data_IF_188109305834
#
_entry.id   IF_188109305834
#
_cell.length_a   1.000
_cell.length_b   1.000
_cell.length_c   1.000
_cell.angle_alpha   90.00
_cell.angle_beta   90.00
_cell.angle_gamma   90.00
#
_symmetry.space_group_name_H-M   'P 1'
#
loop_
_entity.id
_entity.type
_entity.pdbx_description
1 polymer ?
#
# COMPACT_ATOMS: atom_id res chain seq x y z
N UNK A 1 -12.49 54.65 -0.64
CA UNK A 1 -11.24 54.27 -0.90
C UNK A 1 -11.31 52.81 -0.70
N UNK A 2 -12.06 51.79 -1.10
CA UNK A 2 -12.15 50.50 -0.54
C UNK A 2 -10.77 49.37 -0.82
N UNK A 3 -10.37 49.46 -0.06
CA UNK A 3 -9.38 48.12 0.07
C UNK A 3 -10.27 46.71 -0.31
N UNK A 4 -9.76 46.20 -1.46
CA UNK A 4 -10.43 45.26 -1.66
C UNK A 4 -9.29 44.27 -0.83
N UNK A 5 -9.52 43.40 0.03
CA UNK A 5 -9.02 42.18 0.56
C UNK A 5 -9.12 41.01 -0.50
N UNK A 6 -8.15 41.29 -1.20
CA UNK A 6 -7.63 39.68 -2.45
C UNK A 6 -7.19 38.71 -1.35
N UNK A 7 -8.54 37.87 -0.90
CA UNK A 7 -8.35 36.55 -0.44
C UNK A 7 -8.42 35.43 -1.70
N UNK A 8 -6.95 34.69 -1.68
CA UNK A 8 -7.06 33.73 -2.76
C UNK A 8 -8.08 32.61 -2.44
N UNK A 9 -7.68 31.09 -3.41
CA UNK A 9 -9.22 30.77 -3.57
C UNK A 9 -9.07 30.45 -2.30
N UNK A 10 -10.52 30.12 -1.40
CA UNK A 10 -10.50 29.21 0.07
C UNK A 10 -10.51 27.82 -0.25
N UNK A 11 -9.52 27.34 0.07
CA UNK A 11 -9.15 25.63 0.11
C UNK A 11 -10.23 25.00 0.07
N UNK A 12 -10.51 24.24 -1.13
CA UNK A 12 -12.32 23.27 -0.39
C UNK A 12 -11.77 22.54 0.69
N UNK A 13 -12.57 22.72 1.55
CA UNK A 13 -12.87 21.53 2.36
C UNK A 13 -12.66 20.31 2.26
N UNK A 14 -13.12 19.84 0.75
CA UNK A 14 -12.84 18.58 0.15
C UNK A 14 -11.27 18.36 0.09
N UNK A 15 -10.73 19.19 -0.57
CA UNK A 15 -9.31 18.89 -0.61
C UNK A 15 -8.67 18.89 0.74
N UNK A 16 -8.97 19.30 1.74
CA UNK A 16 -8.55 19.28 3.39
C UNK A 16 -8.91 17.85 3.74
N UNK A 17 -10.08 17.09 3.30
CA UNK A 17 -9.99 15.84 3.36
C UNK A 17 -9.59 14.48 2.63
N UNK A 18 -9.38 14.99 1.68
CA UNK A 18 -8.49 14.14 0.50
C UNK A 18 -6.89 14.15 1.02
N UNK A 19 -6.47 15.69 1.21
CA UNK A 19 -5.18 15.67 1.37
C UNK A 19 -4.82 14.90 3.18
N UNK A 20 -5.51 14.58 3.98
CA UNK A 20 -5.46 13.85 4.93
C UNK A 20 -5.51 12.52 4.72
N UNK A 21 -6.25 11.94 4.26
CA UNK A 21 -6.66 10.52 3.86
C UNK A 21 -5.38 10.03 3.10
N UNK A 22 -4.68 10.84 1.84
CA UNK A 22 -3.69 11.00 1.78
C UNK A 22 -2.14 10.70 2.46
N UNK A 23 -2.21 11.57 3.19
CA UNK A 23 -1.28 11.38 4.41
C UNK A 23 -1.64 10.08 4.92
N UNK A 24 -2.84 9.47 5.36
CA UNK A 24 -2.71 8.62 6.01
C UNK A 24 -2.53 7.47 5.43
N UNK A 25 -2.56 7.41 4.15
CA UNK A 25 -2.04 6.08 3.34
C UNK A 25 -0.01 6.47 3.35
N UNK A 26 0.37 6.97 3.16
CA UNK A 26 1.87 7.87 2.45
C UNK A 26 2.15 7.19 3.90
N UNK A 27 1.48 7.64 5.13
CA UNK A 27 2.51 7.63 6.55
C UNK A 27 2.44 5.97 6.91
N UNK A 28 1.17 5.23 6.11
CA UNK A 28 1.24 3.51 6.42
C UNK A 28 0.34 3.35 7.40
N UNK A 29 -0.30 4.17 7.66
CA UNK A 29 -2.03 3.79 8.31
C UNK A 29 -2.45 3.36 7.77
N UNK A 30 -3.15 3.46 6.66
CA UNK A 30 -4.12 2.86 5.89
C UNK A 30 -3.19 2.16 4.40
N UNK A 31 -3.42 0.76 4.39
CA UNK A 31 -2.45 0.34 3.21
C UNK A 31 -3.46 0.13 2.35
N UNK A 32 -2.76 -0.38 1.03
CA UNK A 32 -3.03 -0.25 0.15
C UNK A 32 -4.50 -1.72 0.23
N UNK A 33 -5.39 -1.85 -0.31
CA UNK A 33 -6.62 -2.80 -0.19
C UNK A 33 -7.33 -2.65 0.88
N UNK A 34 -6.74 -1.93 1.96
CA UNK A 34 -7.32 -1.76 3.37
C UNK A 34 -8.67 -0.67 3.15
N UNK A 35 -9.69 -0.84 3.85
CA UNK A 35 -10.89 -0.27 4.24
C UNK A 35 -10.81 0.76 4.65
N UNK A 36 -11.37 1.89 4.58
CA UNK A 36 -11.56 2.93 4.76
C UNK A 36 -12.98 3.46 5.80
N UNK A 37 -12.48 4.03 7.10
CA UNK A 37 -13.53 4.70 7.80
C UNK A 37 -14.74 4.80 7.26
N UNK A 38 -15.94 4.79 7.85
CA UNK A 38 -17.22 5.20 7.02
C UNK A 38 -17.05 6.47 7.07
N UNK A 39 -18.19 6.94 6.18
CA UNK A 39 -18.50 8.51 5.87
C UNK A 39 -19.08 9.32 7.03
N UNK A 40 -19.60 8.60 7.86
CA UNK A 40 -19.99 8.96 9.26
C UNK A 40 -18.75 9.25 10.63
N UNK A 41 -18.01 7.98 10.68
CA UNK A 41 -16.38 8.20 11.45
C UNK A 41 -15.72 9.08 10.87
N UNK A 42 -15.47 9.29 9.79
CA UNK A 42 -14.70 10.26 8.95
C UNK A 42 -15.00 11.84 8.91
N UNK A 43 -16.26 11.82 9.42
CA UNK A 43 -17.41 13.26 9.67
C UNK A 43 -16.84 13.06 11.36
N UNK A 44 -16.72 12.51 11.87
CA UNK A 44 -16.25 12.42 13.79
C UNK A 44 -14.91 12.58 13.60
N UNK A 45 -14.28 12.55 13.13
CA UNK A 45 -12.45 12.04 13.12
C UNK A 45 -11.97 13.34 12.83
N UNK A 46 -12.53 13.79 11.72
CA UNK A 46 -11.81 14.63 10.98
C UNK A 46 -12.32 16.62 10.95
N UNK A 47 -13.74 16.20 11.72
CA UNK A 47 -14.09 17.26 12.48
C UNK A 47 -14.69 18.01 10.95
N UNK A 48 -15.45 17.70 9.89
CA UNK A 48 -15.96 18.35 8.77
C UNK A 48 -17.31 17.97 8.72
N UNK A 49 -17.94 18.87 7.23
CA UNK A 49 -19.39 18.56 7.43
C UNK A 49 -19.05 17.08 6.45
N UNK A 50 -20.22 16.14 6.83
CA UNK A 50 -20.47 14.90 5.89
C UNK A 50 -20.52 15.43 4.27
N UNK A 51 -20.85 16.74 3.80
CA UNK A 51 -21.10 17.28 2.43
C UNK A 51 -19.30 16.91 1.91
N UNK A 52 -18.49 17.63 2.64
CA UNK A 52 -17.12 17.96 2.88
C UNK A 52 -16.69 16.77 2.54
N UNK A 53 -16.88 15.68 3.11
CA UNK A 53 -16.53 14.37 3.30
C UNK A 53 -17.08 13.58 1.97
N UNK A 54 -17.97 13.64 1.46
CA UNK A 54 -18.34 12.89 0.57
C UNK A 54 -17.67 13.57 -1.10
N UNK A 55 -17.64 15.06 -0.95
CA UNK A 55 -16.96 15.11 -2.08
C UNK A 55 -14.77 15.40 -1.84
N UNK A 56 -14.48 15.07 -0.79
CA UNK A 56 -12.96 14.74 -0.28
C UNK A 56 -12.81 13.28 -1.40
N UNK A 57 -14.25 12.15 -0.36
CA UNK A 57 -14.06 10.90 -1.24
C UNK A 57 -14.09 10.92 -2.92
N UNK A 58 -15.03 11.98 -3.46
CA UNK A 58 -15.04 11.83 -4.68
C UNK A 58 -13.95 12.41 -5.50
N UNK A 59 -13.27 13.62 -4.90
CA UNK A 59 -11.56 13.85 -5.54
C UNK A 59 -10.87 12.64 -5.72
N UNK A 60 -10.67 11.58 -4.39
CA UNK A 60 -9.98 10.65 -4.08
C UNK A 60 -10.11 9.65 -5.04
N UNK A 61 -11.56 9.37 -5.56
CA UNK A 61 -11.94 8.09 -6.70
C UNK A 61 -11.92 8.38 -7.80
N UNK A 62 -11.88 10.01 -8.35
CA UNK A 62 -11.00 10.65 -9.59
C UNK A 62 -9.23 10.51 -9.55
N UNK A 63 -9.10 10.25 -8.43
CA UNK A 63 -7.15 10.23 -8.23
C UNK A 63 -7.14 8.92 -8.99
N UNK A 64 -7.87 8.05 -8.38
CA UNK A 64 -7.41 6.41 -8.39
C UNK A 64 -6.91 6.28 -7.25
N UNK A 65 -6.98 7.15 -5.74
CA UNK A 65 -6.38 6.46 -4.53
C UNK A 65 -7.33 5.53 -3.78
N UNK A 66 -8.61 5.66 -4.22
CA UNK A 66 -9.73 4.83 -3.43
C UNK A 66 -10.50 4.21 -5.10
N UNK A 67 -10.64 3.00 -4.17
CA UNK A 67 -11.99 1.95 -5.01
C UNK A 67 -12.97 2.38 -4.44
N UNK A 68 -14.52 2.34 -4.95
CA UNK A 68 -15.63 1.89 -3.86
C UNK A 68 -16.60 0.54 -4.76
N UNK A 69 -16.47 0.06 -3.64
CA UNK A 69 -17.07 -1.39 -3.97
C UNK A 69 -18.66 -1.50 -3.61
N UNK A 70 -19.23 -1.51 -4.51
CA UNK A 70 -20.95 -1.16 -3.99
C UNK A 70 -21.37 -2.09 -2.74
N UNK A 71 -21.74 -1.93 -1.73
CA UNK A 71 -22.06 -2.26 -0.28
C UNK A 71 -21.61 -3.08 0.38
N UNK A 72 -19.63 -2.82 0.38
CA UNK A 72 -18.91 -2.97 1.00
C UNK A 72 -18.26 -2.07 0.88
N UNK A 73 -18.09 -0.59 0.64
CA UNK A 73 -17.01 0.31 1.11
C UNK A 73 -16.16 0.79 0.20
N UNK A 74 -15.25 2.08 0.25
CA UNK A 74 -14.39 2.01 0.37
C UNK A 74 -12.94 2.01 0.71
N UNK A 75 -12.56 1.45 -0.40
CA UNK A 75 -11.02 1.03 -0.12
C UNK A 75 -9.68 1.74 -0.49
N UNK A 76 -8.50 1.77 0.15
CA UNK A 76 -7.22 2.25 -0.64
C UNK A 76 -7.18 1.25 -2.12
N UNK A 77 -7.02 2.36 -3.09
CA UNK A 77 -6.13 1.42 -4.15
C UNK A 77 -5.50 0.64 -4.35
N UNK A 78 -4.98 0.06 -4.93
CA UNK A 78 -4.12 -0.87 -5.17
C UNK A 78 -3.31 -0.05 -6.08
N UNK A 79 -2.26 0.54 -6.19
CA UNK A 79 -1.06 1.20 -7.35
C UNK A 79 -0.60 0.53 -8.17
N UNK A 80 -0.92 -0.74 -8.14
CA UNK A 80 -0.64 -2.28 -9.22
C UNK A 80 -2.14 -2.09 -9.77
N UNK A 81 -2.29 -1.80 -11.37
CA UNK A 81 -3.42 -1.82 -12.26
C UNK A 81 -3.67 -3.64 -11.77
N UNK A 82 -5.13 -3.93 -11.83
CA UNK A 82 -6.05 -5.55 -11.81
C UNK A 82 -5.51 -5.72 -13.16
N UNK A 83 -4.69 -7.72 -12.76
CA UNK A 83 -4.61 -8.34 -13.58
C UNK A 83 -4.77 -8.22 -15.19
N UNK A 84 -4.08 -7.38 -15.56
CA UNK A 84 -3.69 -7.44 -17.29
C UNK A 84 -2.69 -7.92 -17.64
N UNK A 85 -2.69 -8.95 -18.33
CA UNK A 85 -1.22 -9.35 -18.66
C UNK A 85 -0.64 -8.61 -19.26
N UNK A 86 0.33 -7.75 -18.72
CA UNK A 86 1.33 -7.13 -19.28
C UNK A 86 2.17 -7.80 -20.55
N UNK A 87 2.85 -7.16 -21.25
CA UNK A 87 4.06 -7.89 -22.23
C UNK A 87 5.00 -8.33 -21.27
N UNK A 88 5.03 -7.63 -20.39
CA UNK A 88 6.22 -8.01 -18.98
C UNK A 88 5.80 -9.00 -18.42
N UNK A 89 4.84 -9.38 -17.93
CA UNK A 89 4.11 -10.76 -17.55
C UNK A 89 4.27 -11.87 -18.80
N UNK A 90 4.58 -11.88 -19.87
CA UNK A 90 4.39 -12.72 -20.84
C UNK A 90 5.91 -12.96 -21.48
N UNK A 91 6.53 -11.87 -21.17
CA UNK A 91 8.01 -12.54 -21.34
C UNK A 91 9.10 -12.80 -19.87
N UNK A 92 7.98 -12.45 -18.52
CA UNK A 92 8.91 -13.44 -17.39
C UNK A 92 8.37 -14.78 -17.73
N UNK A 93 6.60 -15.50 -17.83
CA UNK A 93 6.73 -16.25 -17.89
C UNK A 93 7.27 -17.40 -19.46
N UNK A 94 7.72 -16.62 -20.51
CA UNK A 94 8.31 -17.12 -21.35
C UNK A 94 9.71 -17.30 -21.54
N UNK A 95 10.12 -16.66 -20.56
CA UNK A 95 12.23 -16.73 -21.02
C UNK A 95 12.62 -16.70 -19.02
N UNK A 96 13.74 -17.55 -19.21
CA UNK A 96 13.88 -18.02 -17.77
C UNK A 96 15.16 -16.84 -17.71
N UNK A 97 15.72 -15.79 -18.51
CA UNK A 97 16.48 -15.10 -18.14
C UNK A 97 15.90 -13.64 -17.42
N UNK A 98 14.45 -13.61 -17.59
CA UNK A 98 13.67 -12.48 -17.42
C UNK A 98 13.42 -12.36 -16.25
N UNK A 99 13.40 -13.53 -15.34
CA UNK A 99 13.12 -14.10 -14.25
C UNK A 99 14.49 -13.65 -13.11
N UNK A 100 16.11 -14.10 -13.91
CA UNK A 100 16.77 -13.71 -12.96
C UNK A 100 17.14 -12.21 -12.87
N UNK A 101 16.84 -11.57 -13.88
CA UNK A 101 16.62 -10.01 -14.31
C UNK A 101 15.93 -9.59 -13.14
N UNK A 102 14.79 -10.36 -12.61
CA UNK A 102 13.64 -9.75 -11.59
C UNK A 102 14.23 -10.02 -10.61
N UNK A 103 14.69 -11.33 -9.85
CA UNK A 103 15.38 -11.45 -8.96
C UNK A 103 16.86 -10.32 -8.56
N UNK A 104 17.19 -10.43 -9.62
CA UNK A 104 18.15 -9.00 -9.55
C UNK A 104 17.37 -7.65 -8.59
N UNK A 105 16.68 -6.98 -9.19
CA UNK A 105 15.96 -6.16 -9.23
C UNK A 105 15.30 -6.10 -7.72
N UNK A 106 14.92 -7.08 -7.65
CA UNK A 106 14.26 -7.34 -6.01
C UNK A 106 15.25 -7.44 -5.07
N UNK A 107 16.72 -8.04 -5.36
CA UNK A 107 17.67 -7.94 -4.26
C UNK A 107 17.98 -6.64 -3.95
N UNK A 108 18.45 -5.63 -4.71
CA UNK A 108 18.66 -4.59 -4.47
C UNK A 108 17.69 -3.83 -3.83
N UNK A 109 15.82 -3.74 -4.03
CA UNK A 109 15.20 -3.42 -3.20
C UNK A 109 14.81 -3.94 -2.33
N UNK A 110 14.95 -5.21 -1.66
CA UNK A 110 14.58 -5.98 -0.90
C UNK A 110 16.02 -5.53 0.24
N UNK A 111 17.63 -5.36 -0.10
CA UNK A 111 18.57 -5.10 0.46
C UNK A 111 18.35 -3.38 1.69
N UNK A 112 17.88 -2.55 0.27
CA UNK A 112 17.80 -1.17 0.80
C UNK A 112 16.36 -1.30 1.63
N UNK A 113 15.22 -1.90 1.77
CA UNK A 113 13.99 -2.05 2.75
C UNK A 113 14.47 -2.78 3.90
N UNK A 114 15.29 -3.30 3.83
CA UNK A 114 15.54 -4.31 5.16
C UNK A 114 16.90 -3.02 5.91
N UNK A 115 17.45 -2.27 5.14
CA UNK A 115 18.47 -1.09 5.66
C UNK A 115 17.25 -0.28 6.25
N UNK A 116 15.87 0.15 5.75
CA UNK A 116 15.63 1.33 6.28
C UNK A 116 14.52 0.81 7.38
N UNK A 117 14.21 -0.32 7.08
CA UNK A 117 13.46 -1.11 8.35
C UNK A 117 14.51 -1.17 9.69
N UNK A 118 15.59 -1.34 9.28
CA UNK A 118 16.51 -1.18 10.88
C UNK A 118 16.68 0.02 11.20
N UNK A 119 16.85 0.92 10.02
CA UNK A 119 16.96 2.42 10.51
C UNK A 119 15.23 2.98 11.35
N UNK A 120 14.56 2.45 10.75
CA UNK A 120 12.59 3.21 11.11
C UNK A 120 12.21 2.44 11.78
N UNK A 121 12.22 1.12 11.83
CA UNK A 121 11.60 0.13 12.37
C UNK A 121 10.85 0.54 13.46
N UNK A 122 9.94 0.11 13.96
CA UNK A 122 9.28 0.28 15.63
C UNK A 122 9.55 -0.68 15.62
N UNK A 123 9.18 -1.12 17.86
CA UNK A 123 9.13 -2.23 18.30
C UNK A 123 8.14 -3.35 17.53
N UNK A 124 7.07 -2.58 17.78
CA UNK A 124 5.63 -3.62 17.25
C UNK A 124 6.18 -4.03 15.76
N UNK A 125 6.67 -3.49 14.49
CA UNK A 125 7.69 -3.78 13.17
C UNK A 125 8.39 -4.84 13.30
N UNK A 126 8.91 -5.15 14.86
CA UNK A 126 9.77 -6.27 14.66
C UNK A 126 9.43 -7.80 15.92
N UNK A 127 8.61 -7.21 16.56
CA UNK A 127 7.81 -8.66 16.82
C UNK A 127 6.87 -9.25 15.74
N UNK A 128 6.33 -8.29 14.35
CA UNK A 128 5.48 -9.08 13.51
C UNK A 128 6.90 -9.89 12.69
N UNK A 129 7.80 -9.19 12.63
CA UNK A 129 8.59 -9.38 11.59
C UNK A 129 9.29 -10.90 12.31
N UNK A 130 9.28 -10.85 13.46
CA UNK A 130 9.99 -12.21 14.50
C UNK A 130 8.59 -13.29 14.08
N UNK A 131 7.73 -13.17 14.25
CA UNK A 131 6.50 -14.15 14.38
C UNK A 131 5.99 -14.44 12.70
N UNK A 132 6.37 -13.57 11.42
CA UNK A 132 6.71 -13.80 10.31
C UNK A 132 7.25 -14.73 9.75
N UNK A 133 8.65 -14.66 10.64
CA UNK A 133 9.98 -16.07 10.28
C UNK A 133 9.90 -17.06 11.32
N UNK A 134 8.90 -16.92 12.29
CA UNK A 134 8.15 -18.24 12.87
C UNK A 134 7.32 -19.23 12.32
N UNK A 135 6.61 -18.44 11.71
CA UNK A 135 5.68 -19.19 10.85
C UNK A 135 6.00 -19.29 9.69
N UNK A 136 6.85 -18.95 8.84
CA UNK A 136 7.87 -19.53 7.75
C UNK A 136 8.93 -20.64 7.85
N UNK A 137 9.51 -20.08 9.04
CA UNK A 137 10.37 -21.35 9.27
C UNK A 137 9.81 -22.75 9.91
N UNK A 138 8.86 -22.65 10.63
CA UNK A 138 7.88 -23.80 10.82
C UNK A 138 7.09 -24.75 9.74
N UNK A 139 7.25 -24.18 8.68
CA UNK A 139 6.74 -24.79 7.65
C UNK A 139 7.48 -25.45 6.56
N UNK A 140 8.56 -25.26 7.11
CA UNK A 140 10.22 -26.04 6.45
C UNK A 140 9.78 -27.98 7.25
N UNK A 141 9.46 -27.61 8.17
CA UNK A 141 9.24 -28.96 8.88
C UNK A 141 7.83 -29.39 8.70
N UNK A 142 7.16 -28.87 7.58
CA UNK A 142 5.41 -29.55 7.23
C UNK A 142 5.71 -29.90 6.03
N UNK A 143 5.25 -30.74 5.07
CA UNK A 143 4.64 -31.12 4.27
C UNK A 143 3.63 -29.99 3.73
N UNK A 144 3.95 -28.89 3.48
CA UNK A 144 2.91 -28.16 2.79
C UNK A 144 3.27 -27.93 1.29
N UNK A 145 2.08 -28.04 0.70
CA UNK A 145 2.32 -27.50 -0.68
C UNK A 145 3.23 -26.32 -1.35
N UNK A 146 3.53 -26.34 -2.34
CA UNK A 146 4.57 -25.43 -2.78
C UNK A 146 3.96 -23.86 -3.13
N UNK A 147 2.93 -23.60 -3.20
CA UNK A 147 2.04 -22.10 -2.99
C UNK A 147 1.63 -22.03 -1.77
N UNK A 148 1.65 -22.43 -0.40
CA UNK A 148 1.52 -22.27 0.81
C UNK A 148 2.51 -22.06 1.01
N UNK A 149 3.96 -22.32 0.97
CA UNK A 149 5.24 -22.18 1.23
C UNK A 149 5.78 -20.84 1.01
N UNK A 150 5.10 -20.04 -0.48
CA UNK A 150 5.31 -19.37 -1.16
C UNK A 150 4.83 -18.06 -0.60
N UNK A 151 3.58 -18.46 0.24
CA UNK A 151 2.86 -17.22 0.97
C UNK A 151 3.25 -17.00 1.78
N UNK A 152 4.16 -17.77 2.87
CA UNK A 152 4.66 -17.47 4.07
C UNK A 152 5.91 -16.70 3.92
N UNK A 153 6.79 -16.94 3.09
CA UNK A 153 8.16 -16.69 2.46
C UNK A 153 7.87 -14.98 2.05
N UNK A 154 6.86 -14.90 0.86
CA UNK A 154 6.17 -13.34 0.69
C UNK A 154 5.94 -12.72 2.26
N UNK A 155 5.01 -13.15 2.82
CA UNK A 155 4.77 -12.63 4.22
C UNK A 155 5.40 -11.90 5.32
N UNK A 156 6.68 -12.94 5.15
CA UNK A 156 7.64 -12.87 5.87
C UNK A 156 8.47 -11.32 5.12
N UNK A 157 9.34 -11.80 3.76
CA UNK A 157 9.51 -10.28 2.89
C UNK A 157 8.80 -9.31 2.88
N UNK A 158 7.33 -9.10 3.19
CA UNK A 158 6.65 -7.84 3.04
C UNK A 158 6.35 -7.15 4.74
N UNK A 159 6.41 -8.19 5.69
CA UNK A 159 7.00 -7.27 6.82
C UNK A 159 8.15 -6.84 7.34
N UNK A 160 8.80 -7.00 6.37
CA UNK A 160 10.48 -6.74 6.62
C UNK A 160 10.22 -5.09 5.43
N UNK A 161 9.55 -5.48 4.63
CA UNK A 161 9.28 -3.95 3.31
C UNK A 161 8.71 -2.94 3.97
N UNK A 162 7.27 -3.65 4.67
CA UNK A 162 6.46 -2.33 5.72
C UNK A 162 7.31 -1.35 6.53
N UNK A 163 8.29 -2.44 7.71
CA UNK A 163 9.23 -1.32 8.22
C UNK A 163 9.68 -0.68 7.90
N UNK A 164 10.00 -1.01 6.34
CA UNK A 164 11.08 0.18 6.13
C UNK A 164 10.68 1.58 6.04
N UNK A 165 9.01 1.50 6.26
CA UNK A 165 8.32 3.06 6.40
C UNK A 165 8.07 4.11 5.18
N UNK A 166 8.41 3.07 3.99
CA UNK A 166 8.61 3.70 2.70
C UNK A 166 7.26 3.14 1.75
N UNK A 167 6.11 3.99 1.56
CA UNK A 167 5.13 3.35 0.86
C UNK A 167 5.26 3.12 -0.02
N UNK A 168 6.38 4.08 -0.92
CA UNK A 168 6.47 3.83 -2.69
C UNK A 168 7.24 2.19 -2.54
N UNK A 169 8.38 2.19 -1.83
CA UNK A 169 9.46 0.83 -1.69
C UNK A 169 8.08 -0.55 -1.53
N UNK A 170 7.32 -0.22 -0.48
CA UNK A 170 6.45 -1.16 -0.36
C UNK A 170 5.44 -1.96 -1.69
N UNK A 171 4.93 -0.45 -2.19
CA UNK A 171 4.40 -0.82 -3.52
C UNK A 171 4.98 -1.57 -4.94
N UNK A 172 6.36 -0.97 -4.74
CA UNK A 172 6.97 -1.44 -6.14
C UNK A 172 7.07 -2.85 -5.95
N UNK A 173 7.77 -3.44 -4.84
CA UNK A 173 8.21 -4.47 -4.57
C UNK A 173 7.16 -5.76 -4.12
N UNK A 174 5.81 -5.26 -3.87
CA UNK A 174 4.36 -5.68 -4.03
C UNK A 174 4.02 -5.97 -5.57
N UNK A 175 3.91 -5.02 -6.02
CA UNK A 175 3.95 -5.47 -7.68
C UNK A 175 5.04 -6.35 -8.25
N UNK A 176 6.11 -6.21 -8.09
CA UNK A 176 7.11 -7.19 -8.26
C UNK A 176 6.74 -8.63 -8.23
N UNK A 177 6.47 -8.79 -6.69
CA UNK A 177 5.96 -9.77 -6.34
C UNK A 177 4.73 -10.64 -7.03
N UNK A 178 3.34 -9.90 -6.99
CA UNK A 178 2.34 -10.26 -7.90
C UNK A 178 2.96 -10.81 -9.28
N UNK A 179 4.30 -10.63 -9.75
CA UNK A 179 4.63 -11.43 -10.69
C UNK A 179 5.06 -12.90 -10.81
N UNK A 180 5.65 -13.05 -10.04
CA UNK A 180 5.81 -14.34 -9.32
C UNK A 180 4.48 -15.19 -8.81
N UNK A 181 3.15 -15.16 -8.53
CA UNK A 181 2.36 -15.62 -8.10
C UNK A 181 1.24 -15.63 -8.68
#
# INVERSE_FOLDING_TARGET
MEMQENRGPARHVADVVAERIEKLIVDGVLKAGQALPSERRLTEKLGVSRTAVREGMKLLRARGIIDTTHGKGSFVASLTPQREITPMMHLLGSQPRTLYDLFEVRGMLEAEAARLAALRGTPADFILIARRYEEMTAADAQDLDPAARAKLDHAFHLAICEASHNPVLVNTLQSLTDLLL
#
